data_IF_422390629498
#
_entry.id   IF_422390629498
#
_cell.length_a   1.000
_cell.length_b   1.000
_cell.length_c   1.000
_cell.angle_alpha   90.00
_cell.angle_beta   90.00
_cell.angle_gamma   90.00
#
_symmetry.space_group_name_H-M   'P 1'
#
loop_
_entity.id
_entity.type
_entity.pdbx_description
1 polymer ?
#
# COMPACT_ATOMS: atom_id res chain seq x y z
N UNK A 1 -28.48 25.02 11.36
CA UNK A 1 -28.78 23.58 10.61
C UNK A 1 -27.68 22.96 11.89
N UNK A 2 -28.83 21.55 12.27
CA UNK A 2 -27.99 20.97 13.11
C UNK A 2 -26.89 19.86 12.46
N UNK A 3 -26.17 19.46 12.63
CA UNK A 3 -25.09 18.65 12.45
C UNK A 3 -26.04 17.67 13.26
N UNK A 4 -26.14 16.32 12.60
CA UNK A 4 -26.58 15.98 12.61
C UNK A 4 -25.83 14.62 12.85
N UNK A 5 -25.36 14.24 13.72
CA UNK A 5 -24.04 13.01 14.07
C UNK A 5 -24.48 11.50 13.40
N UNK A 6 -23.38 11.66 12.74
CA UNK A 6 -23.78 10.37 11.66
C UNK A 6 -23.89 8.86 12.44
N UNK A 7 -25.25 8.74 13.15
CA UNK A 7 -25.47 7.76 13.79
C UNK A 7 -24.31 6.45 13.36
N UNK A 8 -23.38 5.76 13.78
CA UNK A 8 -23.12 4.57 13.96
C UNK A 8 -24.11 3.57 13.47
N UNK A 9 -23.34 2.68 12.23
CA UNK A 9 -24.34 2.12 11.50
C UNK A 9 -24.20 0.49 12.87
N UNK A 10 -24.98 -0.35 13.56
CA UNK A 10 -24.71 -0.89 14.24
C UNK A 10 -24.26 -2.42 13.82
N UNK A 11 -23.30 -3.25 14.20
CA UNK A 11 -22.66 -4.27 13.51
C UNK A 11 -24.38 -5.92 13.31
N UNK A 12 -25.00 -5.43 14.51
CA UNK A 12 -25.76 -6.91 14.32
C UNK A 12 -27.10 -6.37 13.06
N UNK A 13 -27.16 -5.16 12.83
CA UNK A 13 -27.99 -4.50 11.84
C UNK A 13 -27.14 -4.99 10.50
N UNK A 14 -26.15 -4.52 10.50
CA UNK A 14 -25.15 -5.54 9.13
C UNK A 14 -25.14 -6.82 8.86
N UNK A 15 -24.29 -7.29 9.75
CA UNK A 15 -24.71 -8.76 10.23
C UNK A 15 -26.13 -9.42 9.66
N UNK A 16 -26.79 -9.01 10.28
CA UNK A 16 -28.55 -9.46 9.47
C UNK A 16 -28.66 -9.22 7.77
N UNK A 17 -27.98 -8.32 6.99
CA UNK A 17 -28.37 -7.64 6.34
C UNK A 17 -27.30 -8.62 4.85
N UNK A 18 -25.99 -8.84 5.60
CA UNK A 18 -25.09 -9.99 5.13
C UNK A 18 -25.34 -10.92 4.95
N UNK A 19 -26.34 -11.85 6.23
CA UNK A 19 -26.82 -13.04 6.10
C UNK A 19 -28.27 -13.60 5.30
N UNK A 20 -28.90 -12.25 4.88
CA UNK A 20 -29.97 -11.73 4.57
C UNK A 20 -29.27 -12.38 2.94
N UNK A 21 -28.28 -11.89 2.46
CA UNK A 21 -27.53 -11.84 0.97
C UNK A 21 -26.67 -13.09 0.87
N UNK A 22 -26.82 -13.82 1.52
CA UNK A 22 -26.16 -15.33 1.43
C UNK A 22 -24.64 -15.16 1.77
N UNK A 23 -24.15 -14.15 2.88
CA UNK A 23 -22.74 -14.13 3.01
C UNK A 23 -22.70 -15.36 3.86
N UNK A 24 -21.14 -15.60 3.77
CA UNK A 24 -20.85 -16.41 5.13
C UNK A 24 -20.40 -15.53 6.18
N UNK A 25 -21.21 -15.46 7.34
CA UNK A 25 -21.17 -14.53 8.12
C UNK A 25 -20.44 -15.57 9.50
N UNK A 26 -20.16 -16.60 9.39
CA UNK A 26 -18.77 -17.31 10.55
C UNK A 26 -17.78 -17.32 10.47
N UNK A 27 -17.04 -16.02 9.59
CA UNK A 27 -16.07 -15.63 9.47
C UNK A 27 -16.35 -14.49 10.57
N UNK A 28 -16.02 -13.74 11.59
CA UNK A 28 -16.16 -12.99 12.31
C UNK A 28 -15.16 -11.51 12.15
N UNK A 29 -13.91 -12.12 12.04
CA UNK A 29 -12.97 -10.86 11.38
C UNK A 29 -12.89 -10.33 10.33
N UNK A 30 -13.49 -10.99 9.21
CA UNK A 30 -13.66 -10.62 8.37
C UNK A 30 -15.17 -9.66 8.18
N UNK A 31 -16.41 -10.01 8.79
CA UNK A 31 -17.16 -9.22 8.89
C UNK A 31 -17.52 -8.17 9.82
N UNK A 32 -16.65 -8.33 11.19
CA UNK A 32 -15.99 -6.62 11.41
C UNK A 32 -15.61 -5.85 10.62
N UNK A 33 -14.40 -6.59 9.73
CA UNK A 33 -13.58 -5.37 8.71
C UNK A 33 -14.45 -4.61 8.03
N UNK A 34 -15.57 -5.68 7.15
CA UNK A 34 -16.67 -5.05 6.11
C UNK A 34 -17.27 -4.30 7.13
N UNK A 35 -17.73 -4.26 8.27
CA UNK A 35 -18.34 -3.75 9.20
C UNK A 35 -18.12 -2.46 8.99
N UNK A 36 -16.43 -1.86 9.44
CA UNK A 36 -15.74 -0.73 9.81
C UNK A 36 -15.84 -0.22 8.54
N UNK A 37 -15.48 -0.89 7.36
CA UNK A 37 -15.38 -0.06 6.17
C UNK A 37 -16.77 0.49 5.48
N UNK A 38 -17.98 -0.23 5.71
CA UNK A 38 -19.13 0.13 5.51
C UNK A 38 -19.58 1.73 6.08
N UNK A 39 -18.69 1.44 7.70
CA UNK A 39 -19.10 2.61 8.10
C UNK A 39 -17.95 4.01 7.84
N UNK A 40 -16.80 3.56 7.50
CA UNK A 40 -15.92 4.87 6.61
C UNK A 40 -16.34 5.24 5.89
N UNK A 41 -17.22 4.20 4.84
CA UNK A 41 -18.05 5.22 3.72
C UNK A 41 -19.17 5.88 3.69
N UNK A 42 -19.86 5.43 4.94
CA UNK A 42 -21.03 6.23 5.32
C UNK A 42 -20.45 7.86 6.00
N UNK A 43 -18.79 7.81 6.72
CA UNK A 43 -18.86 9.28 7.57
C UNK A 43 -18.03 10.08 6.81
N UNK A 44 -18.02 10.09 5.49
CA UNK A 44 -17.95 10.75 4.75
C UNK A 44 -16.79 10.98 3.49
N UNK A 45 -16.18 9.71 3.09
CA UNK A 45 -15.16 9.29 1.98
C UNK A 45 -16.00 9.63 0.47
N UNK A 46 -17.51 9.39 0.75
CA UNK A 46 -18.48 9.78 -0.10
C UNK A 46 -18.70 11.09 -1.42
N UNK A 47 -17.71 12.42 -0.71
CA UNK A 47 -18.14 13.02 -1.18
C UNK A 47 -16.83 13.49 -2.65
N UNK A 48 -16.10 12.81 -2.29
CA UNK A 48 -14.86 12.39 -3.55
C UNK A 48 -15.64 11.65 -5.13
N UNK A 49 -16.48 11.01 -5.01
CA UNK A 49 -16.49 10.10 -6.25
C UNK A 49 -17.86 9.89 -6.50
N UNK A 50 -18.89 11.09 -6.51
CA UNK A 50 -20.40 11.13 -6.57
C UNK A 50 -21.35 9.71 -6.97
N UNK A 51 -20.76 8.69 -6.05
CA UNK A 51 -22.05 7.28 -6.36
C UNK A 51 -23.18 7.20 -5.74
N UNK A 52 -24.40 7.28 -6.45
CA UNK A 52 -25.42 7.38 -6.32
C UNK A 52 -25.97 6.18 -5.31
N UNK A 53 -25.96 5.38 -4.04
CA UNK A 53 -26.28 4.17 -3.63
C UNK A 53 -27.87 4.30 -3.42
N UNK A 54 -28.81 5.19 -3.42
CA UNK A 54 -30.00 4.99 -3.85
C UNK A 54 -30.83 3.83 -4.32
N UNK A 55 -30.46 3.58 -5.86
CA UNK A 55 -30.32 2.40 -6.50
C UNK A 55 -30.22 1.04 -5.97
N UNK A 56 -29.56 0.62 -4.87
CA UNK A 56 -29.36 -0.74 -4.56
C UNK A 56 -30.81 -1.42 -4.47
N UNK A 57 -31.72 -1.78 -4.96
CA UNK A 57 -33.15 -2.87 -5.28
C UNK A 57 -32.70 -3.99 -4.34
N UNK A 58 -31.63 -4.30 -3.76
CA UNK A 58 -31.62 -5.96 -2.77
C UNK A 58 -30.36 -5.45 -2.16
N UNK A 59 -30.51 -6.35 -1.25
CA UNK A 59 -29.24 -6.74 0.10
C UNK A 59 -28.14 -7.28 -0.88
N UNK A 60 -28.04 -8.26 -2.05
CA UNK A 60 -27.16 -8.63 -2.46
C UNK A 60 -26.14 -7.16 -3.75
N UNK A 61 -27.70 -6.99 -4.06
CA UNK A 61 -26.21 -5.56 -5.10
C UNK A 61 -26.21 -4.50 -4.09
N UNK A 62 -26.70 -3.97 -2.99
CA UNK A 62 -25.96 -2.93 -2.05
C UNK A 62 -24.08 -3.85 -1.60
N UNK A 63 -24.28 -5.16 -1.05
CA UNK A 63 -23.15 -5.71 -0.93
C UNK A 63 -21.94 -5.92 -2.38
N UNK A 64 -22.73 -6.09 -3.53
CA UNK A 64 -21.66 -6.02 -4.44
C UNK A 64 -21.16 -5.00 -5.10
N UNK A 65 -21.91 -3.55 -4.62
CA UNK A 65 -21.58 -2.37 -4.72
C UNK A 65 -20.47 -1.82 -4.32
N UNK A 66 -21.01 -2.30 -2.51
CA UNK A 66 -19.97 -1.73 -1.65
C UNK A 66 -18.51 -2.83 -1.89
N UNK A 67 -18.47 -3.97 -2.14
CA UNK A 67 -17.16 -4.66 -2.71
C UNK A 67 -16.53 -3.94 -3.45
N UNK A 68 -17.48 -3.28 -4.60
CA UNK A 68 -16.46 -2.32 -6.33
C UNK A 68 -16.16 -1.30 -5.35
N UNK A 69 -16.95 -0.63 -4.58
CA UNK A 69 -16.40 0.37 -3.75
C UNK A 69 -15.14 0.89 -3.25
N UNK A 70 -15.01 -0.70 -2.43
CA UNK A 70 -14.21 -0.67 -1.12
C UNK A 70 -12.58 -1.57 -1.91
N UNK A 71 -12.96 -2.02 -3.46
CA UNK A 71 -12.11 -2.23 -4.30
C UNK A 71 -11.68 -0.35 -4.76
N UNK A 72 -12.58 0.11 -5.32
CA UNK A 72 -12.06 0.94 -5.79
C UNK A 72 -11.00 2.20 -4.93
N UNK A 73 -11.72 2.10 -3.86
CA UNK A 73 -10.99 2.98 -3.17
C UNK A 73 -9.89 2.07 -1.90
N UNK A 74 -9.48 1.38 -2.22
CA UNK A 74 -8.08 0.25 -2.40
C UNK A 74 -7.12 0.66 -3.40
N UNK A 75 -7.60 0.84 -4.76
CA UNK A 75 -6.84 1.27 -6.07
C UNK A 75 -6.69 2.30 -5.50
N UNK A 76 -7.18 3.27 -5.18
CA UNK A 76 -6.88 4.96 -4.78
C UNK A 76 -6.07 5.41 -4.15
N UNK A 77 -6.16 4.38 -2.55
CA UNK A 77 -4.64 4.59 -1.44
C UNK A 77 -3.75 3.88 -1.51
N UNK A 78 -3.12 2.97 -3.03
CA UNK A 78 -1.93 3.05 -3.01
C UNK A 78 -1.49 4.11 -4.35
N UNK A 79 -2.07 5.05 -4.81
CA UNK A 79 -1.78 6.71 -5.48
C UNK A 79 -1.60 7.22 -4.33
N UNK A 80 -2.35 7.32 -3.56
CA UNK A 80 -1.83 8.97 -2.93
C UNK A 80 -0.62 8.91 -2.17
N UNK A 81 0.36 10.06 -1.80
CA UNK A 81 1.31 10.28 -1.40
C UNK A 81 1.39 9.94 -0.07
N UNK A 82 2.58 9.85 0.57
CA UNK A 82 2.63 9.40 1.76
C UNK A 82 2.45 10.46 2.87
N UNK A 83 2.04 11.21 2.84
CA UNK A 83 1.83 13.06 3.23
C UNK A 83 0.09 13.01 3.58
N UNK A 84 -0.20 12.60 2.21
CA UNK A 84 -1.88 12.43 2.31
C UNK A 84 -2.23 11.49 3.43
N UNK A 85 -2.40 10.07 3.17
CA UNK A 85 -1.81 8.91 4.10
C UNK A 85 -1.58 9.17 5.22
N UNK A 86 -0.41 9.95 5.25
CA UNK A 86 -0.09 10.10 6.72
C UNK A 86 -1.26 11.05 7.77
N UNK A 87 -1.85 12.42 7.28
CA UNK A 87 -2.74 12.66 7.70
C UNK A 87 -3.84 11.79 7.76
N UNK A 88 -4.72 11.18 6.50
CA UNK A 88 -6.07 10.36 7.06
C UNK A 88 -5.77 9.28 8.13
N UNK A 89 -4.52 8.34 8.34
CA UNK A 89 -3.92 7.98 9.51
C UNK A 89 -3.95 8.12 11.00
N UNK A 90 -3.22 9.48 10.85
CA UNK A 90 -3.59 10.31 11.94
C UNK A 90 -4.64 10.74 12.48
N UNK A 91 -5.53 11.18 11.61
CA UNK A 91 -6.81 11.23 12.34
C UNK A 91 -7.85 10.40 11.89
N UNK A 92 -7.12 9.31 11.55
CA UNK A 92 -7.98 7.53 12.18
C UNK A 92 -8.72 7.68 10.58
N UNK A 93 -9.09 8.47 9.66
CA UNK A 93 -9.88 8.19 8.46
C UNK A 93 -10.02 7.00 7.45
N UNK A 94 -8.53 6.46 7.44
CA UNK A 94 -8.15 4.91 7.06
C UNK A 94 -7.43 4.07 7.92
N UNK A 95 -6.88 3.33 8.25
CA UNK A 95 -6.59 2.11 8.67
C UNK A 95 -5.11 2.13 7.83
N UNK A 96 -4.23 1.78 8.72
CA UNK A 96 -2.44 1.22 7.88
C UNK A 96 -2.51 0.26 7.80
N UNK A 97 -3.88 -0.72 7.93
CA UNK A 97 -3.90 -2.42 7.56
C UNK A 97 -4.38 -1.81 5.74
N UNK A 98 -5.63 -1.36 5.72
CA UNK A 98 -6.15 -1.08 4.67
C UNK A 98 -5.33 -0.30 3.38
N UNK A 99 -4.37 0.41 3.96
CA UNK A 99 -3.29 1.02 3.20
C UNK A 99 -2.40 -0.06 3.09
N UNK A 100 -1.93 -0.80 3.73
CA UNK A 100 -1.03 -2.24 3.24
C UNK A 100 -1.52 -3.59 2.21
N UNK A 101 -2.89 -3.90 2.66
CA UNK A 101 -3.51 -4.31 1.81
C UNK A 101 -3.48 -3.97 0.02
N UNK A 102 -4.02 -2.68 0.04
CA UNK A 102 -3.97 -1.84 -1.12
C UNK A 102 -2.51 -2.00 -1.66
N UNK A 103 -1.51 -1.49 -0.71
CA UNK A 103 -0.06 -1.99 -1.79
C UNK A 103 0.18 -3.89 -2.47
N UNK A 104 -0.07 -4.45 -1.47
CA UNK A 104 -0.07 -5.63 -1.73
C UNK A 104 -0.68 -6.44 -2.45
N UNK A 105 -2.80 -5.75 -2.83
CA UNK A 105 -3.15 -6.06 -3.77
C UNK A 105 -2.69 -5.60 -5.12
N UNK A 106 -2.00 -4.14 -5.85
CA UNK A 106 -0.88 -3.70 -6.17
C UNK A 106 0.04 -4.12 -6.83
N UNK A 107 0.61 -4.92 -5.70
CA UNK A 107 2.16 -5.68 -5.97
C UNK A 107 1.51 -7.15 -6.35
N UNK A 108 0.85 -7.52 -6.18
CA UNK A 108 0.34 -9.14 -6.74
C UNK A 108 -0.01 -8.91 -8.28
N UNK A 109 -0.82 -7.88 -8.79
CA UNK A 109 -1.21 -7.75 -9.50
C UNK A 109 -0.28 -7.33 -10.41
N UNK A 110 1.00 -6.63 -10.35
CA UNK A 110 2.12 -5.80 -11.37
C UNK A 110 3.43 -6.54 -11.16
N UNK A 111 3.64 -7.32 -10.49
CA UNK A 111 5.02 -8.06 -10.13
C UNK A 111 5.51 -9.05 -11.26
N UNK A 112 4.62 -9.47 -11.68
CA UNK A 112 4.54 -10.67 -12.86
C UNK A 112 5.14 -9.50 -14.11
N UNK A 113 4.79 -8.53 -14.56
CA UNK A 113 5.78 -7.21 -15.17
C UNK A 113 6.44 -6.55 -14.81
N UNK A 114 6.56 -6.14 -13.47
CA UNK A 114 7.76 -5.54 -13.03
C UNK A 114 8.53 -5.82 -12.55
N UNK A 115 8.88 -6.92 -12.22
CA UNK A 115 9.76 -7.45 -11.29
C UNK A 115 10.43 -7.21 -9.90
N UNK A 116 9.37 -5.94 -9.03
CA UNK A 116 10.28 -4.87 -8.79
C UNK A 116 10.70 -5.59 -7.09
N UNK A 117 10.63 -6.83 -6.59
CA UNK A 117 11.12 -7.42 -5.10
C UNK A 117 11.75 -8.94 -5.61
N UNK A 118 12.52 -8.63 -4.96
CA UNK A 118 13.08 -10.31 -4.20
C UNK A 118 12.50 -10.98 -3.67
N UNK A 119 12.41 -10.03 -2.14
CA UNK A 119 11.31 -10.92 -1.07
C UNK A 119 10.15 -9.74 -0.93
N UNK A 120 9.08 -10.61 -0.76
CA UNK A 120 8.25 -10.04 -0.08
C UNK A 120 7.41 -10.57 1.00
N UNK A 121 7.46 -9.87 2.36
CA UNK A 121 6.93 -10.32 3.88
C UNK A 121 5.24 -9.86 4.11
N UNK A 122 4.46 -10.54 3.31
CA UNK A 122 2.99 -9.80 3.39
C UNK A 122 2.71 -9.74 4.30
N UNK A 123 2.92 -10.77 5.21
CA UNK A 123 2.27 -11.80 6.75
C UNK A 123 2.65 -10.70 7.86
N UNK A 124 4.23 -10.48 7.67
CA UNK A 124 4.93 -9.40 8.38
C UNK A 124 4.38 -8.00 8.62
N UNK A 125 4.54 -7.57 7.04
CA UNK A 125 3.95 -6.33 6.98
C UNK A 125 2.52 -6.04 7.82
N UNK A 126 1.66 -6.65 7.07
CA UNK A 126 -0.28 -6.70 7.86
C UNK A 126 -0.12 -6.69 9.60
N UNK A 127 0.79 -7.71 10.01
CA UNK A 127 1.47 -7.65 11.61
C UNK A 127 1.66 -6.32 11.77
N UNK A 128 2.32 -5.62 11.53
CA UNK A 128 3.15 -4.78 12.04
C UNK A 128 2.10 -3.35 11.67
N UNK A 129 1.16 -3.71 10.40
CA UNK A 129 0.21 -2.37 10.27
C UNK A 129 -1.04 -2.73 11.10
N UNK A 130 -1.47 -3.99 11.73
CA UNK A 130 -2.17 -4.05 13.03
C UNK A 130 -1.79 -3.39 14.08
N UNK A 131 -0.38 -3.39 14.34
CA UNK A 131 -0.11 -3.07 15.48
C UNK A 131 0.35 -1.74 15.34
N UNK A 132 0.49 -0.97 14.25
CA UNK A 132 0.40 0.54 13.78
C UNK A 132 -0.80 1.19 14.43
N UNK A 133 -1.89 0.59 13.82
CA UNK A 133 -3.54 0.91 14.26
C UNK A 133 -3.85 1.10 15.89
N UNK A 134 -3.32 -0.53 16.28
CA UNK A 134 -3.21 -0.20 17.66
C UNK A 134 -2.78 0.99 18.60
N UNK A 135 -1.79 0.99 18.31
CA UNK A 135 -0.75 2.35 18.68
C UNK A 135 -1.07 3.14 18.57
N UNK A 136 -1.64 3.45 17.01
CA UNK A 136 -2.23 5.14 16.71
C UNK A 136 -3.58 5.26 17.91
N UNK A 137 -4.57 4.47 17.46
CA UNK A 137 -5.87 4.20 18.31
C UNK A 137 -5.60 4.07 19.56
N UNK A 138 -4.01 4.20 20.51
CA UNK A 138 -4.07 4.59 21.76
C UNK A 138 -3.47 5.86 21.83
N UNK A 139 -3.32 6.91 20.97
CA UNK A 139 -2.84 8.01 20.79
C UNK A 139 -1.13 7.96 20.64
N UNK A 140 -0.60 6.70 20.62
CA UNK A 140 0.70 6.94 20.46
C UNK A 140 1.27 7.20 19.43
N UNK A 141 1.00 7.96 18.60
CA UNK A 141 1.63 8.29 16.87
C UNK A 141 3.03 8.96 16.93
N UNK A 142 3.39 7.92 16.36
CA UNK A 142 4.89 8.22 16.56
C UNK A 142 5.76 8.95 15.47
N UNK A 143 4.68 10.12 14.57
CA UNK A 143 5.13 10.76 13.29
C UNK A 143 4.70 10.92 11.95
N UNK A 144 5.18 11.37 11.18
CA UNK A 144 4.47 11.12 9.48
C UNK A 144 4.87 9.87 8.88
N UNK A 145 5.46 9.03 9.39
CA UNK A 145 5.74 7.67 8.72
C UNK A 145 4.98 6.53 9.32
N UNK A 146 4.11 6.69 10.75
CA UNK A 146 3.86 5.81 11.49
C UNK A 146 2.77 5.31 10.37
N UNK A 147 2.54 3.69 10.42
CA UNK A 147 1.14 3.29 9.42
C UNK A 147 1.67 2.97 7.71
N UNK A 148 2.83 3.78 7.22
CA UNK A 148 3.12 3.86 5.62
C UNK A 148 4.05 2.85 5.47
N UNK A 149 3.54 2.52 4.49
CA UNK A 149 4.38 1.11 3.89
C UNK A 149 5.56 1.77 2.89
N UNK A 150 6.19 0.71 3.25
CA UNK A 150 8.09 1.36 2.35
C UNK A 150 8.68 -0.15 2.00
N UNK A 151 9.30 0.20 0.95
CA UNK A 151 10.46 -1.08 0.73
C UNK A 151 11.48 -0.69 0.97
N UNK A 152 12.70 -1.51 0.43
CA UNK A 152 13.47 -1.09 1.30
C UNK A 152 14.59 -1.98 -0.17
N UNK A 153 15.37 -1.39 -0.60
CA UNK A 153 16.36 -2.56 -1.75
C UNK A 153 17.08 -3.42 -0.90
N UNK A 154 17.14 -4.15 -1.51
CA UNK A 154 17.92 -5.41 -1.32
C UNK A 154 19.28 -5.53 -1.02
N UNK A 155 19.74 -4.27 -0.71
CA UNK A 155 21.29 -3.70 -0.03
C UNK A 155 20.98 -3.73 1.74
N UNK A 156 20.00 -2.90 2.17
CA UNK A 156 19.66 -2.38 3.30
C UNK A 156 19.29 -3.87 4.28
N UNK A 157 20.36 -4.31 5.00
CA UNK A 157 20.13 -5.61 6.54
C UNK A 157 18.66 -4.66 6.92
N UNK A 158 17.97 -5.69 7.25
CA UNK A 158 17.11 -5.72 7.80
C UNK A 158 16.85 -7.49 8.82
N UNK A 159 17.09 -7.22 10.16
CA UNK A 159 16.61 -8.24 10.90
C UNK A 159 15.92 -8.97 10.98
N UNK A 160 16.05 -10.42 10.61
CA UNK A 160 15.39 -11.45 10.50
C UNK A 160 14.75 -11.59 8.50
N UNK A 161 14.96 -10.43 8.02
CA UNK A 161 14.24 -10.56 6.76
C UNK A 161 15.96 -11.00 5.74
N UNK A 162 15.60 -11.78 4.76
CA UNK A 162 16.27 -12.26 3.66
C UNK A 162 17.17 -11.13 2.95
N UNK A 163 18.20 -11.09 3.05
CA UNK A 163 18.81 -9.99 2.23
C UNK A 163 19.76 -10.42 1.34
N UNK A 164 19.76 -10.65 -0.22
CA UNK A 164 20.52 -11.20 -0.98
C UNK A 164 21.35 -10.09 -1.83
N UNK A 165 21.42 -8.74 -1.90
CA UNK A 165 22.38 -7.74 -2.20
C UNK A 165 21.91 -8.01 -4.39
N UNK A 166 20.98 -8.44 -4.35
CA UNK A 166 20.70 -8.99 -6.03
C UNK A 166 21.74 -10.07 -6.57
N UNK A 167 22.83 -11.25 -6.00
CA UNK A 167 22.97 -12.02 -6.71
C UNK A 167 22.42 -13.26 -5.87
N UNK A 168 22.41 -14.64 -6.24
CA UNK A 168 22.10 -16.09 -5.70
C UNK A 168 22.95 -16.12 -4.29
N UNK A 169 24.18 -16.11 -4.70
CA UNK A 169 25.00 -16.52 -3.42
C UNK A 169 24.89 -15.71 -2.00
N UNK A 170 24.02 -14.91 -1.64
CA UNK A 170 23.79 -14.62 -0.04
C UNK A 170 21.90 -15.03 -0.60
N UNK A 171 21.59 -16.21 -1.43
CA UNK A 171 20.20 -16.41 -0.86
C UNK A 171 19.87 -17.11 0.45
N UNK A 172 20.44 -17.41 1.26
CA UNK A 172 20.23 -17.47 2.56
C UNK A 172 20.69 -16.92 3.41
N UNK A 173 21.76 -15.99 3.69
CA UNK A 173 21.55 -14.56 4.33
C UNK A 173 21.09 -14.07 4.77
N UNK A 174 20.78 -14.08 6.26
CA UNK A 174 19.48 -13.42 6.62
C UNK A 174 20.31 -12.74 8.03
N UNK A 175 20.45 -11.27 7.67
CA UNK A 175 20.92 -10.61 9.19
C UNK A 175 20.09 -10.58 10.57
N UNK A 176 20.90 -10.50 11.56
CA UNK A 176 20.74 -10.69 12.75
C UNK A 176 20.37 -9.17 13.39
N UNK A 177 21.37 -8.17 12.51
CA UNK A 177 20.45 -6.29 13.00
C UNK A 177 20.25 -5.90 11.77
N UNK A 178 19.02 -4.66 12.39
CA UNK A 178 18.59 -4.04 11.13
C UNK A 178 20.15 -2.47 10.70
N UNK A 179 20.18 -2.41 10.10
CA UNK A 179 21.33 -1.38 9.17
C UNK A 179 20.11 0.23 9.89
N UNK A 180 21.32 1.28 9.86
CA UNK A 180 20.26 2.39 10.87
C UNK A 180 19.30 2.69 9.84
N UNK A 181 19.40 2.83 8.84
CA UNK A 181 17.97 3.19 7.87
C UNK A 181 16.75 2.05 8.13
N UNK A 182 17.11 0.88 8.22
CA UNK A 182 15.91 0.29 9.08
C UNK A 182 15.56 0.17 10.43
N UNK A 183 16.37 0.69 10.92
CA UNK A 183 16.22 0.84 12.12
C UNK A 183 15.44 1.95 12.03
N UNK A 184 16.02 3.54 11.91
CA UNK A 184 15.27 4.87 11.69
C UNK A 184 13.26 4.57 11.10
N UNK A 185 13.69 3.41 9.96
CA UNK A 185 12.08 3.44 9.35
C UNK A 185 11.40 2.74 10.63
N UNK A 186 11.72 1.51 11.31
CA UNK A 186 10.78 1.12 12.62
C UNK A 186 10.66 1.93 13.36
N UNK A 187 11.93 2.91 14.38
CA UNK A 187 11.49 3.56 14.90
C UNK A 187 10.01 4.84 14.51
N UNK A 188 10.20 5.64 13.53
CA UNK A 188 9.50 6.07 12.93
C UNK A 188 8.02 5.65 13.09
N UNK A 189 7.55 3.98 12.98
CA UNK A 189 6.94 3.45 12.50
C UNK A 189 6.26 2.60 11.17
N UNK A 190 7.42 3.16 10.36
CA UNK A 190 6.81 2.51 9.28
C UNK A 190 6.91 1.31 8.80
N UNK A 191 5.96 0.74 8.05
CA UNK A 191 5.80 -0.92 7.68
C UNK A 191 6.84 -1.14 6.09
N UNK A 192 7.33 -2.06 6.72
CA UNK A 192 8.71 -2.51 5.36
C UNK A 192 7.48 -3.39 4.64
N UNK A 193 7.32 -3.45 3.22
CA UNK A 193 6.99 -4.44 2.86
C UNK A 193 7.22 -5.51 2.06
N UNK A 194 8.74 -5.33 1.86
CA UNK A 194 9.74 -6.33 1.13
C UNK A 194 10.75 -5.65 0.91
N UNK A 195 11.72 -6.75 -0.10
CA UNK A 195 13.27 -6.02 -0.23
C UNK A 195 13.49 -5.51 -1.80
N UNK A 196 13.37 -4.79 -2.26
CA UNK A 196 13.62 -4.42 -4.06
C UNK A 196 14.29 -4.89 -4.80
N UNK A 197 13.94 -5.60 -5.86
CA UNK A 197 15.16 -5.76 -6.74
C UNK A 197 16.20 -4.51 -7.33
N UNK A 198 17.21 -5.27 -7.59
CA UNK A 198 18.45 -4.66 -7.47
C UNK A 198 18.96 -5.27 -8.70
N UNK A 199 20.14 -4.21 -9.37
CA UNK A 199 21.66 -4.60 -10.27
C UNK A 199 22.16 -5.49 -9.03
N UNK A 200 22.87 -6.62 -9.44
CA UNK A 200 23.87 -7.26 -8.13
C UNK A 200 24.89 -5.91 -7.60
N UNK A 201 25.25 -6.70 -6.25
CA UNK A 201 25.74 -5.22 -5.57
C UNK A 201 26.00 -3.86 -5.52
N UNK A 202 24.89 -3.78 -6.47
CA UNK A 202 24.83 -2.49 -6.61
C UNK A 202 25.64 -2.00 -7.85
N UNK A 203 26.34 -2.70 -8.56
CA UNK A 203 27.00 -2.49 -9.92
C UNK A 203 26.83 -2.13 -10.91
N UNK A 204 25.19 -1.43 -10.95
CA UNK A 204 25.24 -1.35 -12.56
C UNK A 204 24.09 -0.55 -12.51
N UNK A 205 23.69 0.77 -13.76
CA UNK A 205 22.69 1.43 -12.92
C UNK A 205 21.35 1.48 -14.23
N UNK A 206 21.22 -0.19 -14.52
CA UNK A 206 20.11 -0.61 -15.59
C UNK A 206 19.14 -1.58 -14.98
N UNK A 207 19.70 -2.05 -13.74
CA UNK A 207 18.38 -2.55 -12.70
C UNK A 207 18.33 -3.69 -13.52
N UNK A 208 19.42 -4.49 -14.28
CA UNK A 208 19.37 -5.76 -14.81
C UNK A 208 20.20 -6.98 -13.87
N UNK A 209 19.33 -8.39 -13.51
CA UNK A 209 20.01 -9.29 -12.69
C UNK A 209 19.37 -10.66 -13.26
N UNK A 210 20.62 -11.34 -13.53
CA UNK A 210 20.06 -12.59 -14.21
C UNK A 210 19.63 -13.10 -13.59
N UNK A 211 20.11 -13.39 -11.62
CA UNK A 211 19.62 -14.19 -11.12
C UNK A 211 18.22 -14.24 -9.83
N UNK A 212 17.74 -13.33 -10.50
CA UNK A 212 16.25 -12.60 -9.95
C UNK A 212 15.48 -12.26 -11.16
N UNK A 213 15.83 -12.15 -12.66
CA UNK A 213 15.14 -11.15 -13.52
C UNK A 213 15.71 -9.83 -13.43
N UNK A 214 15.50 -9.25 -14.49
CA UNK A 214 15.79 -7.92 -14.72
C UNK A 214 14.30 -7.29 -14.18
N UNK A 215 14.71 -6.28 -13.49
CA UNK A 215 13.45 -4.91 -13.11
C UNK A 215 12.77 -3.87 -14.47
N UNK A 216 11.64 -3.86 -14.80
CA UNK A 216 10.97 -3.54 -16.07
C UNK A 216 10.57 -1.96 -15.65
N UNK A 217 10.58 -0.58 -16.64
CA UNK A 217 10.14 0.38 -16.36
C UNK A 217 8.23 0.20 -16.41
N UNK A 218 7.77 0.72 -15.20
CA UNK A 218 6.33 0.60 -15.72
C UNK A 218 6.01 1.60 -17.11
N UNK A 219 6.15 3.02 -17.09
CA UNK A 219 5.94 3.55 -18.65
C UNK A 219 6.15 3.14 -19.75
N UNK A 220 7.15 1.58 -19.66
CA UNK A 220 7.59 1.69 -20.92
C UNK A 220 8.64 -0.10 -20.63
N UNK A 221 7.35 -1.01 -21.21
CA UNK A 221 7.93 -2.55 -21.01
C UNK A 221 9.18 -2.76 -21.27
N UNK A 222 9.03 -1.93 -22.13
CA UNK A 222 10.65 -2.57 -23.11
C UNK A 222 11.83 -1.60 -22.02
N UNK A 223 12.00 -0.68 -21.49
CA UNK A 223 12.91 -0.08 -20.85
C UNK A 223 13.01 -0.58 -19.17
N UNK A 224 14.20 -0.94 -19.03
CA UNK A 224 14.81 -1.54 -18.00
C UNK A 224 14.78 0.07 -16.75
N UNK A 225 14.38 -0.52 -15.48
CA UNK A 225 14.65 0.55 -14.58
C UNK A 225 15.78 0.49 -13.54
N UNK A 226 16.50 1.82 -14.09
CA UNK A 226 18.02 2.28 -13.46
C UNK A 226 18.22 1.79 -12.30
N UNK A 227 16.55 2.24 -11.44
CA UNK A 227 17.16 1.97 -9.58
C UNK A 227 15.52 1.41 -9.39
N UNK A 228 15.67 0.65 -8.41
CA UNK A 228 14.02 0.32 -7.85
C UNK A 228 13.05 1.58 -7.77
N UNK A 229 12.56 2.03 -8.77
CA UNK A 229 11.49 2.72 -8.29
C UNK A 229 10.05 2.05 -8.17
N UNK A 230 9.71 1.69 -7.31
CA UNK A 230 8.25 1.08 -7.14
C UNK A 230 7.77 1.92 -7.64
N UNK A 231 6.87 1.03 -8.63
CA UNK A 231 5.75 1.48 -9.46
C UNK A 231 5.13 2.85 -9.87
N UNK A 232 6.10 3.80 -10.32
CA UNK A 232 5.61 5.54 -10.76
C UNK A 232 4.94 4.72 -12.14
N UNK A 233 3.63 4.57 -11.97
CA UNK A 233 2.59 4.55 -13.61
C UNK A 233 2.40 5.87 -13.51
N UNK A 234 3.07 6.29 -14.95
CA UNK A 234 2.11 7.59 -15.29
C UNK A 234 1.12 7.15 -16.33
N UNK A 235 0.33 7.32 -15.97
CA UNK A 235 -1.96 7.76 -16.64
C UNK A 235 -1.69 9.13 -16.89
N UNK A 236 -1.91 9.28 -17.94
CA UNK A 236 -2.30 10.98 -18.65
C UNK A 236 -3.80 11.45 -18.02
N UNK A 237 -3.85 12.79 -17.28
CA UNK A 237 -4.59 12.98 -16.54
C UNK A 237 -5.94 13.00 -16.97
N UNK A 238 -7.28 13.05 -16.40
CA UNK A 238 -8.28 13.67 -17.02
C UNK A 238 -8.50 14.89 -17.21
N UNK A 239 -9.07 15.03 -18.76
CA UNK A 239 -8.67 16.54 -19.53
C UNK A 239 -8.87 17.90 -18.78
N UNK A 240 -8.80 17.69 -17.33
CA UNK A 240 -8.68 19.65 -16.92
C UNK A 240 -7.98 19.40 -15.53
N UNK A 241 -7.58 18.79 -15.35
CA UNK A 241 -6.73 18.98 -13.73
C UNK A 241 -4.94 18.95 -14.40
N UNK A 242 -4.49 19.92 -13.34
CA UNK A 242 -3.11 20.01 -13.81
C UNK A 242 -2.12 18.92 -13.57
N UNK A 243 -0.98 19.37 -14.01
CA UNK A 243 0.01 17.86 -13.54
C UNK A 243 0.52 17.68 -12.51
N UNK A 244 -0.59 16.40 -11.84
CA UNK A 244 0.34 16.59 -10.39
C UNK A 244 1.33 15.18 -10.51
N UNK A 245 2.05 15.33 -10.01
CA UNK A 245 3.38 14.04 -9.78
C UNK A 245 3.05 13.25 -8.81
N UNK A 246 2.21 12.48 -9.03
CA UNK A 246 2.06 11.37 -8.18
C UNK A 246 3.33 10.12 -7.31
N UNK A 247 3.67 10.33 -6.13
CA UNK A 247 4.70 9.51 -5.32
C UNK A 247 3.48 8.58 -5.16
N UNK A 248 3.40 7.31 -5.58
CA UNK A 248 3.10 6.34 -4.90
C UNK A 248 3.42 6.41 -3.82
N UNK A 249 3.08 5.47 -2.77
CA UNK A 249 3.38 5.53 -1.11
C UNK A 249 4.47 4.40 -0.99
N UNK A 250 4.53 3.72 -2.02
CA UNK A 250 6.46 2.80 -2.01
C UNK A 250 7.25 4.17 -2.15
N UNK A 251 7.76 4.61 -0.88
CA UNK A 251 8.93 5.75 -1.00
C UNK A 251 9.94 4.16 -0.73
N UNK A 252 9.98 3.76 -2.49
CA UNK A 252 11.83 3.67 -2.74
C UNK A 252 13.30 5.07 -2.52
N UNK A 253 13.73 4.47 -1.69
CA UNK A 253 15.24 5.45 -1.02
C UNK A 253 15.90 4.70 -1.62
N UNK A 254 16.08 5.34 -3.06
CA UNK A 254 17.73 4.95 -3.62
C UNK A 254 17.91 6.11 -3.96
N UNK A 255 19.04 6.94 -3.79
CA UNK A 255 19.45 8.31 -4.38
C UNK A 255 19.60 8.04 -5.83
N UNK A 256 19.22 8.78 -6.99
CA UNK A 256 19.03 8.20 -8.35
C UNK A 256 20.52 9.46 -8.83
N UNK A 257 21.42 8.87 -8.51
CA UNK A 257 22.46 9.73 -10.08
C UNK A 257 21.39 10.15 -11.25
N UNK A 258 21.84 11.23 -11.84
CA UNK A 258 21.03 11.82 -12.96
C UNK A 258 21.83 10.89 -14.62
N UNK A 259 20.49 10.77 -15.09
CA UNK A 259 20.54 9.72 -16.51
C UNK A 259 19.31 9.71 -17.16
N UNK A 260 18.58 10.91 -17.84
CA UNK A 260 19.33 11.49 -18.78
C UNK A 260 18.42 12.74 -19.19
N UNK A 261 18.81 13.89 -18.97
CA UNK A 261 18.22 14.89 -19.81
C UNK A 261 19.47 15.62 -20.73
N UNK A 262 19.48 15.43 -21.90
CA UNK A 262 21.04 15.99 -22.78
C UNK A 262 20.50 17.53 -22.31
N UNK A 263 21.63 18.34 -22.01
CA UNK A 263 21.62 19.90 -22.79
C UNK A 263 22.27 19.92 -23.42
N UNK A 264 21.11 20.47 -24.48
CA UNK A 264 20.82 21.42 -25.87
C UNK A 264 20.08 22.12 -25.73
#
# INVERSE_FOLDING_TARGET
>A
MSTESAAEFPLDAFLRMAAAAGLDTSDAERMEDLHRRVQMMRSGISSLYEIDVSDAESPSAFIAASEKHARAARIELHYMSAWELSGLIRDREISPVDVVDACLDRIEATEPTLNSFITLIPEQARAAARRAEQDIGRGNYRGPLHGIPVGLKDLFHTAGVRTTSGPRIYDTHVPTQDCTVATRFSEAGAILLGKLNMHPLAFGPTGENADYGHMHNPGTRSALTAVPAAAAVRQPPPANAPSRWVATPAAAFAFPPPCAESWD
#
